data_IF_074056848807
#
_entry.id   IF_074056848807
#
_cell.length_a   1.000
_cell.length_b   1.000
_cell.length_c   1.000
_cell.angle_alpha   90.00
_cell.angle_beta   90.00
_cell.angle_gamma   90.00
#
_symmetry.space_group_name_H-M   'P 1'
#
loop_
_entity.id
_entity.type
_entity.pdbx_description
1 polymer ?
#
# COMPACT_ATOMS: atom_id res chain seq x y z
N UNK A 1 -1.60 9.15 -16.13
CA UNK A 1 -2.53 8.81 -16.56
C UNK A 1 -3.85 9.50 -15.97
N UNK A 2 -5.32 9.45 -16.62
CA UNK A 2 -6.56 10.34 -16.07
C UNK A 2 -6.46 10.16 -14.47
N UNK A 3 -6.41 8.97 -14.08
CA UNK A 3 -6.37 8.98 -12.54
C UNK A 3 -5.85 10.10 -11.77
N UNK A 4 -4.23 9.74 -12.56
CA UNK A 4 -3.07 10.47 -11.64
C UNK A 4 -3.63 11.78 -11.89
N UNK A 5 -4.12 12.45 -13.40
CA UNK A 5 -4.29 13.72 -13.56
C UNK A 5 -5.33 14.22 -12.60
N UNK A 6 -6.56 13.36 -12.40
CA UNK A 6 -7.79 14.10 -11.73
C UNK A 6 -7.43 14.56 -10.03
N UNK A 7 -6.39 13.17 -9.48
CA UNK A 7 -6.03 13.57 -8.21
C UNK A 7 -5.44 14.80 -8.30
N UNK A 8 -4.29 15.14 -8.96
CA UNK A 8 -3.63 16.29 -8.94
C UNK A 8 -4.60 17.57 -8.72
N UNK A 9 -5.52 17.43 -9.84
CA UNK A 9 -6.67 18.56 -9.80
C UNK A 9 -6.88 18.64 -8.52
N UNK A 10 -7.90 17.73 -8.00
CA UNK A 10 -8.13 17.69 -6.66
C UNK A 10 -7.23 18.84 -5.84
N UNK A 11 -6.22 18.29 -5.51
CA UNK A 11 -4.99 19.40 -4.45
C UNK A 11 -5.21 20.94 -5.10
N UNK A 12 -4.64 20.89 -6.31
CA UNK A 12 -4.79 22.34 -6.62
C UNK A 12 -6.37 23.01 -6.18
N UNK A 13 -7.48 22.56 -6.32
CA UNK A 13 -8.74 23.08 -6.13
C UNK A 13 -8.55 22.61 -4.57
N UNK A 14 -8.40 22.17 -3.97
CA UNK A 14 -7.97 22.52 -1.83
C UNK A 14 -6.97 23.15 -1.36
N UNK A 15 -6.42 23.38 -2.48
CA UNK A 15 -5.51 24.67 -2.40
C UNK A 15 -6.05 26.30 -2.53
N UNK A 16 -6.57 25.95 -3.55
CA UNK A 16 -7.69 27.14 -4.02
C UNK A 16 -8.58 27.46 -3.26
N UNK A 17 -9.43 26.91 -2.62
CA UNK A 17 -10.43 26.74 -1.50
C UNK A 17 -9.50 27.41 -0.07
N UNK A 18 -8.87 26.65 0.09
CA UNK A 18 -7.85 27.12 1.30
C UNK A 18 -7.59 28.77 1.14
N UNK A 19 -7.27 29.40 0.06
CA UNK A 19 -7.04 30.77 -0.29
C UNK A 19 -8.26 31.35 -0.14
N UNK A 20 -9.70 31.04 -0.71
CA UNK A 20 -10.75 31.76 -0.69
C UNK A 20 -11.69 31.65 0.24
N UNK A 21 -11.85 30.39 1.29
CA UNK A 21 -12.57 29.78 1.88
C UNK A 21 -12.29 30.01 3.46
N UNK A 22 -10.60 30.39 3.30
CA UNK A 22 -9.81 29.96 4.90
C UNK A 22 -10.31 28.27 5.28
N UNK A 23 -10.19 27.43 4.35
CA UNK A 23 -10.47 25.89 4.25
C UNK A 23 -9.62 25.79 4.63
N UNK A 24 -9.41 24.30 5.71
CA UNK A 24 -8.39 23.76 6.40
C UNK A 24 -8.39 22.03 5.51
N UNK A 25 -7.26 21.79 5.40
CA UNK A 25 -7.26 20.53 4.95
C UNK A 25 -5.58 19.38 4.96
N UNK A 26 -5.72 18.48 5.17
CA UNK A 26 -4.55 17.45 5.54
C UNK A 26 -4.43 16.67 4.22
N UNK A 27 -3.57 16.83 3.04
CA UNK A 27 -2.79 15.71 1.99
C UNK A 27 -1.94 14.16 2.32
N UNK A 28 -3.04 13.08 2.55
CA UNK A 28 -2.37 11.90 2.44
C UNK A 28 -2.10 11.16 1.27
N UNK A 29 -0.71 10.63 1.08
CA UNK A 29 -0.44 9.99 0.25
C UNK A 29 -0.13 8.42 1.09
N UNK A 30 -1.15 7.59 0.01
CA UNK A 30 -1.19 6.13 0.68
C UNK A 30 -0.19 5.22 -0.64
N UNK A 31 0.87 4.44 0.36
CA UNK A 31 1.46 3.71 -0.55
C UNK A 31 1.32 2.23 -0.24
N UNK A 32 0.79 1.15 -1.16
CA UNK A 32 0.31 0.05 -1.12
C UNK A 32 -0.10 -0.20 0.36
N UNK A 33 -1.19 0.09 0.63
CA UNK A 33 -1.73 -0.48 2.06
C UNK A 33 -2.76 -1.83 1.82
N UNK A 34 -2.41 -2.62 2.84
CA UNK A 34 -2.49 -4.32 2.99
C UNK A 34 -3.48 -3.99 4.61
N UNK A 35 -3.90 -5.31 4.86
CA UNK A 35 -4.41 -5.40 5.84
C UNK A 35 -6.04 -6.88 5.60
N UNK A 36 -6.39 -6.64 7.08
CA UNK A 36 -7.51 -7.80 6.95
C UNK A 36 -9.20 -7.01 5.77
N UNK A 37 -9.98 -7.88 5.32
CA UNK A 37 -10.69 -7.75 4.25
C UNK A 37 -10.62 -6.66 3.19
N UNK A 38 -9.00 -6.65 2.52
CA UNK A 38 -8.34 -6.41 1.68
C UNK A 38 -9.19 -6.43 0.44
N UNK A 39 -9.26 -5.91 -0.63
CA UNK A 39 -10.05 -6.43 -2.23
C UNK A 39 -8.76 -7.79 -2.79
N UNK A 40 -9.63 -8.40 -3.01
CA UNK A 40 -8.87 -10.11 -3.43
C UNK A 40 -9.37 -10.61 -4.94
N UNK A 41 -10.08 -9.83 -5.62
CA UNK A 41 -11.01 -10.23 -6.39
C UNK A 41 -10.73 -9.50 -7.79
N UNK A 42 -11.02 -9.24 -9.25
CA UNK A 42 -11.13 -8.43 -9.55
C UNK A 42 -10.60 -7.06 -10.26
N UNK A 43 -10.57 -6.28 -10.96
CA UNK A 43 -9.61 -4.99 -11.28
C UNK A 43 -9.13 -4.44 -10.21
N UNK A 44 -9.64 -4.17 -9.32
CA UNK A 44 -9.06 -3.48 -7.87
C UNK A 44 -8.76 -4.14 -7.04
N UNK A 45 -8.17 -5.82 -6.92
CA UNK A 45 -7.53 -6.29 -6.37
C UNK A 45 -5.97 -5.98 -6.05
N UNK A 46 -5.88 -6.24 -4.91
CA UNK A 46 -4.41 -5.57 -4.35
C UNK A 46 -3.33 -6.84 -4.85
N UNK A 47 -1.84 -6.30 -4.76
CA UNK A 47 -1.03 -7.61 -4.80
C UNK A 47 -1.25 -8.81 -3.24
N UNK A 48 -1.40 -8.06 -2.59
CA UNK A 48 -1.44 -9.13 -1.37
C UNK A 48 -3.11 -10.03 -1.24
N UNK A 49 -3.80 -9.11 -1.73
CA UNK A 49 -5.19 -9.96 -1.51
C UNK A 49 -5.20 -11.16 -3.17
N UNK A 50 -4.61 -10.29 -3.87
CA UNK A 50 -4.40 -11.72 -5.10
C UNK A 50 -3.85 -12.81 -4.28
N UNK A 51 -2.50 -12.72 -3.81
CA UNK A 51 -1.87 -13.95 -2.87
C UNK A 51 -2.50 -14.50 -1.86
N UNK A 52 -3.10 -13.95 -1.11
CA UNK A 52 -3.74 -14.53 -0.38
C UNK A 52 -5.06 -15.25 -0.78
N UNK A 53 -6.00 -14.90 -1.88
CA UNK A 53 -6.67 -15.52 -2.79
C UNK A 53 -6.29 -16.54 -3.44
N UNK A 54 -5.21 -16.79 -4.35
CA UNK A 54 -4.56 -17.93 -4.88
C UNK A 54 -3.94 -18.90 -3.27
N UNK A 55 -3.47 -18.43 -2.41
CA UNK A 55 -2.98 -19.29 -1.51
C UNK A 55 -4.17 -20.04 -0.42
N UNK A 56 -5.08 -19.39 -0.37
CA UNK A 56 -6.66 -19.93 0.16
C UNK A 56 -7.18 -21.77 -0.58
N UNK A 57 -6.99 -21.07 -2.38
CA UNK A 57 -7.42 -21.54 -3.03
C UNK A 57 -6.76 -22.58 -3.80
N UNK A 58 -5.47 -22.86 -3.53
CA UNK A 58 -4.52 -24.02 -3.41
C UNK A 58 -3.64 -23.78 -4.66
N UNK A 59 -4.16 -22.28 -4.91
CA UNK A 59 -3.43 -22.01 -6.67
C UNK A 59 -1.97 -21.80 -6.34
N UNK A 60 -0.94 -21.69 -7.84
CA UNK A 60 -0.03 -21.20 -7.50
C UNK A 60 -0.06 -19.76 -7.47
N UNK A 61 0.87 -18.87 -6.73
CA UNK A 61 1.06 -17.49 -6.89
C UNK A 61 1.73 -16.73 -8.39
N UNK A 62 0.46 -15.98 -8.55
CA UNK A 62 1.36 -15.52 -9.87
C UNK A 62 1.84 -14.48 -9.83
N UNK A 63 3.15 -14.17 -10.20
CA UNK A 63 4.08 -13.03 -10.71
C UNK A 63 4.07 -12.46 -11.85
N UNK A 64 4.18 -11.34 -12.30
CA UNK A 64 4.38 -10.81 -13.67
C UNK A 64 6.25 -10.38 -13.51
N UNK A 65 6.55 -10.87 -14.63
CA UNK A 65 7.91 -10.98 -14.72
C UNK A 65 8.49 -9.12 -14.83
N UNK A 66 9.69 -8.96 -14.61
CA UNK A 66 10.57 -10.03 -13.46
C UNK A 66 10.15 -10.27 -12.39
N UNK A 67 9.12 -9.58 -11.62
CA UNK A 67 8.61 -9.81 -10.49
C UNK A 67 9.58 -9.05 -9.30
N UNK A 68 10.84 -7.91 -10.18
CA UNK A 68 11.91 -7.00 -9.16
C UNK A 68 11.28 -5.57 -8.59
N UNK A 69 10.02 -5.47 -9.62
CA UNK A 69 9.23 -4.11 -8.87
C UNK A 69 8.45 -4.12 -7.73
N UNK A 70 9.64 -3.39 -7.12
CA UNK A 70 9.65 -2.95 -5.95
C UNK A 70 8.48 -1.85 -4.67
N UNK A 71 7.89 -2.36 -3.81
CA UNK A 71 6.73 -1.45 -3.29
C UNK A 71 7.32 -1.41 -1.75
N UNK A 72 6.47 -0.42 -1.05
CA UNK A 72 6.43 -0.68 0.08
C UNK A 72 4.94 -0.89 0.52
N UNK A 73 4.86 -1.07 1.67
CA UNK A 73 3.27 -1.82 2.05
C UNK A 73 3.29 -1.30 3.32
N UNK A 74 1.93 -0.37 3.18
CA UNK A 74 1.86 -0.24 4.74
C UNK A 74 0.44 -0.41 5.18
N UNK A 75 0.18 -1.42 6.79
CA UNK A 75 -0.89 -1.80 7.11
C UNK A 75 -1.77 -0.89 7.46
N UNK A 76 -3.03 -1.56 7.48
CA UNK A 76 -4.10 -0.56 7.32
C UNK A 76 -4.45 0.24 8.53
N UNK A 77 -4.15 -0.83 9.71
CA UNK A 77 -4.01 -0.42 11.02
C UNK A 77 -2.87 1.14 11.27
N UNK A 78 -1.57 0.96 11.07
CA UNK A 78 -0.86 2.34 10.96
C UNK A 78 -1.68 3.13 9.89
N UNK A 79 -1.66 2.37 8.40
CA UNK A 79 -2.41 4.00 7.78
C UNK A 79 -3.62 4.89 8.71
N UNK A 80 -4.68 4.24 9.46
CA UNK A 80 -5.40 4.83 9.91
C UNK A 80 -5.19 5.79 11.16
N UNK A 81 -4.26 5.07 11.57
CA UNK A 81 -3.54 5.85 13.07
C UNK A 81 -2.90 6.93 12.70
N UNK A 82 -1.88 6.75 11.62
CA UNK A 82 -1.92 8.22 10.75
C UNK A 82 -2.56 9.49 10.09
N UNK A 83 -3.81 8.96 9.45
CA UNK A 83 -4.78 9.45 9.18
C UNK A 83 -5.45 10.34 10.30
N UNK A 84 -5.42 9.73 11.47
CA UNK A 84 -6.27 10.51 12.75
C UNK A 84 -5.10 11.34 13.65
N UNK A 85 -3.98 11.05 13.50
CA UNK A 85 -2.97 11.71 14.17
C UNK A 85 -2.95 13.48 13.13
N UNK A 86 -2.87 12.73 11.85
CA UNK A 86 -2.67 14.07 11.35
C UNK A 86 -3.85 14.74 11.18
N UNK A 87 -5.20 14.78 11.24
CA UNK A 87 -6.34 15.20 11.49
C UNK A 87 -6.44 15.93 13.06
N UNK A 88 -5.71 15.54 13.88
CA UNK A 88 -5.75 16.48 14.96
C UNK A 88 -4.77 17.31 15.10
N UNK A 89 -3.57 17.17 14.42
CA UNK A 89 -2.65 17.85 14.26
C UNK A 89 -3.20 19.66 13.22
N UNK A 90 -4.53 19.14 12.73
CA UNK A 90 -4.88 20.44 12.22
C UNK A 90 -3.70 21.21 11.29
N UNK A 91 -2.52 21.17 10.61
CA UNK A 91 -1.26 21.74 10.30
C UNK A 91 -1.40 21.55 8.77
N UNK A 92 -2.78 21.43 7.73
CA UNK A 92 -2.60 21.35 6.40
C UNK A 92 -0.80 20.78 5.94
N UNK A 93 -1.00 20.22 6.07
CA UNK A 93 0.80 19.31 6.14
C UNK A 93 0.26 18.20 4.80
N UNK A 94 1.52 17.81 3.91
CA UNK A 94 1.50 16.94 3.08
C UNK A 94 1.97 15.41 4.01
N UNK A 95 1.67 14.67 3.63
CA UNK A 95 1.97 13.41 4.38
C UNK A 95 1.88 12.26 3.39
N UNK A 96 3.58 11.61 3.21
CA UNK A 96 3.62 10.34 2.78
C UNK A 96 3.63 9.04 3.58
N UNK A 97 2.61 8.31 3.24
CA UNK A 97 2.54 7.33 4.60
C UNK A 97 3.02 5.95 3.97
N UNK A 98 4.21 5.69 4.19
CA UNK A 98 4.93 4.33 3.71
C UNK A 98 5.81 4.08 4.98
N UNK A 99 5.97 2.44 5.19
CA UNK A 99 6.36 2.04 5.84
C UNK A 99 8.31 1.75 5.29
N UNK A 100 9.28 1.53 6.13
CA UNK A 100 10.56 1.59 5.69
C UNK A 100 11.10 0.86 4.84
N UNK A 101 10.45 -0.30 4.77
CA UNK A 101 11.05 -1.71 4.18
C UNK A 101 10.30 -1.61 3.20
N UNK A 102 10.71 -1.76 2.12
CA UNK A 102 10.66 -2.48 0.79
C UNK A 102 11.07 -3.80 0.07
N UNK A 103 10.04 -3.90 -0.38
CA UNK A 103 9.98 -5.71 -1.24
C UNK A 103 9.87 -5.42 -2.75
N UNK A 104 10.61 -6.87 -3.02
CA UNK A 104 9.96 -7.14 -4.76
C UNK A 104 8.71 -7.66 -4.34
N UNK A 105 8.01 -7.42 -5.67
CA UNK A 105 7.12 -8.72 -5.68
C UNK A 105 6.98 -10.01 -5.17
N UNK A 106 8.13 -10.23 -5.77
CA UNK A 106 8.46 -11.47 -6.05
C UNK A 106 9.16 -12.06 -4.68
N UNK A 107 9.93 -11.16 -3.69
CA UNK A 107 9.95 -11.14 -1.97
C UNK A 107 8.35 -11.34 -1.56
N UNK A 108 7.47 -11.11 -1.60
CA UNK A 108 6.46 -10.99 -1.09
C UNK A 108 5.25 -12.02 -1.52
N UNK A 109 5.64 -12.27 -2.58
CA UNK A 109 5.15 -13.63 -2.74
C UNK A 109 5.74 -15.44 -2.05
N UNK A 110 7.06 -14.91 -2.16
CA UNK A 110 8.43 -16.07 -1.35
C UNK A 110 7.51 -16.21 -0.11
N UNK A 111 6.93 -15.30 1.01
CA UNK A 111 6.48 -14.74 1.73
C UNK A 111 5.50 -15.88 2.30
N UNK A 112 4.86 -16.26 1.39
CA UNK A 112 3.60 -17.10 1.49
C UNK A 112 4.22 -18.45 1.18
N UNK A 113 4.93 -18.84 0.98
CA UNK A 113 5.83 -20.00 1.09
C UNK A 113 4.98 -21.08 0.22
N UNK A 114 4.43 -20.46 -0.67
CA UNK A 114 3.65 -21.18 -1.91
C UNK A 114 4.60 -21.64 -3.66
N UNK A 115 4.07 -22.02 -4.23
CA UNK A 115 4.51 -22.24 -5.32
C UNK A 115 4.06 -21.10 -6.38
N UNK A 116 5.28 -20.60 -7.07
CA UNK A 116 4.91 -19.49 -7.74
C UNK A 116 5.17 -19.58 -9.26
N UNK A 117 4.45 -18.91 -10.00
CA UNK A 117 3.99 -19.10 -11.32
C UNK A 117 4.28 -17.31 -11.67
N UNK A 118 5.93 -17.20 -12.79
CA UNK A 118 5.45 -15.94 -13.36
C UNK A 118 5.16 -16.02 -14.69
N UNK A 119 4.26 -14.76 -14.83
CA UNK A 119 3.37 -14.39 -16.24
C UNK A 119 4.31 -13.30 -16.92
N UNK A 120 3.72 -13.30 -17.82
CA UNK A 120 4.07 -12.28 -18.80
C UNK A 120 4.38 -10.66 -18.55
N UNK A 121 5.12 -10.00 -18.76
CA UNK A 121 5.13 -8.63 -18.30
C UNK A 121 3.68 -8.27 -19.07
N UNK A 122 3.48 -7.27 -18.56
CA UNK A 122 2.45 -5.76 -18.60
C UNK A 122 2.67 -4.93 -19.37
N UNK A 123 2.01 -4.16 -20.21
CA UNK A 123 2.76 -3.02 -21.01
C UNK A 123 2.20 -1.82 -19.68
N UNK A 124 3.71 -0.69 -19.49
CA UNK A 124 3.14 0.33 -18.52
C UNK A 124 3.26 -0.03 -17.28
N UNK A 125 3.56 -1.05 -16.59
CA UNK A 125 4.59 -1.78 -15.56
C UNK A 125 5.40 -0.76 -15.15
N UNK A 126 5.60 0.02 -14.12
CA UNK A 126 6.47 0.70 -13.36
C UNK A 126 7.32 -0.11 -12.44
N UNK A 127 8.47 -0.33 -12.69
CA UNK A 127 9.45 -1.37 -11.80
C UNK A 127 10.03 -0.70 -10.50
N UNK A 128 10.06 0.82 -10.66
CA UNK A 128 10.48 1.20 -9.19
C UNK A 128 9.23 1.83 -8.30
N UNK A 129 9.16 1.91 -7.11
CA UNK A 129 8.40 2.82 -6.47
C UNK A 129 8.30 4.22 -6.77
N UNK A 130 7.51 4.85 -6.96
CA UNK A 130 7.06 6.18 -7.07
C UNK A 130 7.02 6.51 -5.13
N UNK A 131 8.45 7.06 -4.97
CA UNK A 131 8.77 7.68 -3.60
C UNK A 131 8.46 9.13 -3.68
N UNK A 132 7.79 10.12 -2.79
CA UNK A 132 7.71 11.22 -2.88
C UNK A 132 8.85 11.37 -1.51
N UNK A 133 9.66 12.54 -1.41
CA UNK A 133 10.35 13.15 -0.40
C UNK A 133 9.77 13.62 0.69
N UNK A 134 8.19 13.19 0.75
CA UNK A 134 7.55 13.83 1.69
C UNK A 134 7.20 12.80 2.28
N UNK A 135 7.95 11.54 2.33
CA UNK A 135 7.45 10.70 3.43
C UNK A 135 8.96 9.95 4.50
N UNK A 136 10.21 10.81 4.16
CA UNK A 136 11.08 10.55 4.96
C UNK A 136 11.52 10.81 6.41
N UNK A 137 10.26 11.92 6.44
CA UNK A 137 10.91 12.91 7.70
C UNK A 137 9.78 12.87 8.91
N UNK A 138 8.59 12.51 8.67
CA UNK A 138 7.35 13.12 8.84
C UNK A 138 6.91 11.85 10.68
N UNK A 139 7.70 12.83 11.67
CA UNK A 139 7.68 12.05 13.12
C UNK A 139 6.37 11.12 13.60
N UNK A 140 5.13 11.55 12.76
CA UNK A 140 3.81 10.48 13.01
C UNK A 140 4.09 8.78 12.44
N UNK A 141 4.72 9.26 11.34
CA UNK A 141 4.97 7.89 10.40
C UNK A 141 6.19 6.86 10.67
N UNK A 142 7.54 7.36 11.38
CA UNK A 142 8.07 6.68 12.25
C UNK A 142 7.35 6.42 13.73
N UNK A 143 6.59 7.04 14.75
CA UNK A 143 5.64 6.47 15.68
C UNK A 143 4.79 5.14 15.11
N UNK A 144 4.17 4.99 14.16
CA UNK A 144 2.93 4.17 13.83
C UNK A 144 3.41 3.19 12.20
N UNK A 145 4.17 3.86 11.27
CA UNK A 145 4.47 2.84 10.55
C UNK A 145 4.98 1.77 10.65
N UNK A 146 4.99 0.75 12.23
CA UNK A 146 5.90 -0.27 12.20
C UNK A 146 5.04 -1.46 12.20
N UNK A 147 4.06 -1.85 11.76
CA UNK A 147 3.42 -3.27 11.71
C UNK A 147 3.88 -3.92 10.34
N UNK A 148 4.74 -5.07 10.20
CA UNK A 148 5.19 -5.66 9.16
C UNK A 148 4.69 -6.40 8.37
N UNK A 149 5.18 -6.35 6.21
CA UNK A 149 4.19 -6.99 6.34
C UNK A 149 4.64 -8.76 6.31
N UNK A 150 5.41 -9.01 6.71
CA UNK A 150 6.28 -10.20 6.74
C UNK A 150 5.50 -10.76 8.02
N UNK A 151 5.16 -10.17 9.44
CA UNK A 151 4.55 -10.51 10.28
C UNK A 151 3.02 -10.85 9.90
N UNK A 152 2.45 -9.79 9.33
CA UNK A 152 1.27 -10.14 8.80
C UNK A 152 0.43 -11.35 7.75
N UNK A 153 1.93 -11.32 7.26
CA UNK A 153 1.86 -12.64 6.03
C UNK A 153 1.87 -14.01 6.81
N UNK A 154 2.68 -14.20 7.75
CA UNK A 154 2.98 -15.24 8.26
C UNK A 154 1.83 -15.61 9.53
N UNK A 155 1.25 -14.60 10.52
CA UNK A 155 -0.37 -14.98 10.63
C UNK A 155 -1.08 -15.21 9.97
N UNK A 156 -1.55 -14.56 9.05
CA UNK A 156 -2.37 -14.93 7.89
C UNK A 156 -2.43 -16.69 7.73
N UNK A 157 -1.12 -17.21 7.29
CA UNK A 157 -0.54 -18.43 7.10
C UNK A 157 -0.93 -19.28 8.27
N UNK A 158 -0.96 -18.80 9.61
CA UNK A 158 -0.83 -19.68 10.62
C UNK A 158 -2.18 -19.95 10.59
N UNK A 159 -3.24 -18.93 10.69
CA UNK A 159 -4.52 -19.06 11.03
C UNK A 159 -5.09 -19.65 10.18
N UNK A 160 -4.77 -20.59 9.33
CA UNK A 160 -5.47 -20.85 8.28
C UNK A 160 -5.07 -22.52 8.03
N UNK A 161 -3.90 -22.52 9.21
CA UNK A 161 -3.11 -24.51 9.29
C UNK A 161 -4.04 -24.32 10.59
N UNK A 162 -4.52 -23.73 11.23
CA UNK A 162 -5.70 -24.39 12.29
C UNK A 162 -7.11 -24.32 12.42
N UNK A 163 -7.61 -24.65 10.90
CA UNK A 163 -8.98 -24.66 10.54
C UNK A 163 -9.09 -26.46 9.90
N UNK A 164 -7.62 -26.69 9.43
CA UNK A 164 -7.58 -28.26 9.37
C UNK A 164 -7.45 -29.37 9.94
#
# INVERSE_FOLDING_TARGET
>A
SPYAFTKSKNIELLENLKKWFNFKFEVIFFYNVYGPKQIKVGDMATVIGIFENQYLNKKPLTVVKPGTQSRRFTHISDTVQICYEAFKADSCKYYGISNKNSYTILQVAKMFNSRIVMTKPRLGERYASALTNISSNNKIIQKYGKLQLKDYVSSFIKSRKLWK
#
